data_IF_136117400599
#
_entry.id   IF_136117400599
#
_cell.length_a   1.000
_cell.length_b   1.000
_cell.length_c   1.000
_cell.angle_alpha   90.00
_cell.angle_beta   90.00
_cell.angle_gamma   90.00
#
_symmetry.space_group_name_H-M   'P 1'
#
loop_
_entity.id
_entity.type
_entity.pdbx_description
1 polymer ?
#
# COMPACT_ATOMS: atom_id res chain seq x y z
N UNK A 1 -5.24 4.88 -14.49
CA UNK A 1 -4.23 5.25 -13.49
C UNK A 1 -3.07 4.94 -13.43
N UNK A 2 -1.84 6.05 -13.12
CA UNK A 2 -0.52 4.90 -13.07
C UNK A 2 -0.10 4.86 -11.70
N UNK A 3 1.02 4.00 -11.49
CA UNK A 3 1.37 3.53 -10.03
C UNK A 3 1.53 5.09 -9.25
N UNK A 4 2.40 5.68 -9.41
CA UNK A 4 2.87 7.02 -9.02
C UNK A 4 1.20 8.12 -8.73
N UNK A 5 0.46 8.14 -9.54
CA UNK A 5 -0.83 8.54 -8.98
C UNK A 5 -1.58 7.84 -7.98
N UNK A 6 -1.49 6.83 -7.85
CA UNK A 6 -2.20 5.66 -6.97
C UNK A 6 -1.75 5.74 -5.85
N UNK A 7 -0.06 5.69 -5.67
CA UNK A 7 0.50 6.14 -3.94
C UNK A 7 0.25 7.66 -3.54
N UNK A 8 0.42 8.61 -4.64
CA UNK A 8 0.20 9.87 -4.15
C UNK A 8 -1.94 9.51 -3.36
N UNK A 9 -2.01 9.49 -4.47
CA UNK A 9 -4.22 9.59 -3.78
C UNK A 9 -4.29 8.31 -2.25
N UNK A 10 -3.61 7.65 -2.47
CA UNK A 10 -3.51 6.41 -1.35
C UNK A 10 -2.97 7.51 -0.04
N UNK A 11 -1.77 8.40 0.10
CA UNK A 11 -1.24 8.87 1.06
C UNK A 11 -1.89 9.81 1.28
N UNK A 12 -2.73 10.57 0.38
CA UNK A 12 -3.37 11.92 0.52
C UNK A 12 -4.47 10.98 1.32
N UNK A 13 -5.08 10.85 1.10
CA UNK A 13 -6.17 9.60 1.76
C UNK A 13 -6.45 9.54 2.99
N UNK A 14 -5.38 8.83 3.25
CA UNK A 14 -5.05 8.28 4.73
C UNK A 14 -5.00 9.47 5.70
N UNK A 15 -4.20 10.49 4.94
CA UNK A 15 -3.49 11.95 5.79
C UNK A 15 -5.17 12.85 6.16
N UNK A 16 -6.12 12.58 5.60
CA UNK A 16 -7.17 13.66 5.33
C UNK A 16 -8.41 12.83 6.18
N UNK A 17 -8.53 11.63 5.46
CA UNK A 17 -9.53 11.14 5.87
C UNK A 17 -9.42 9.86 6.54
N UNK A 18 -8.37 9.39 6.63
CA UNK A 18 -7.56 7.78 6.89
C UNK A 18 -6.77 8.30 8.67
N UNK A 19 -7.00 9.14 8.84
CA UNK A 19 -5.85 9.38 10.01
C UNK A 19 -6.47 8.24 11.33
N UNK A 20 -7.57 8.10 11.33
CA UNK A 20 -7.60 6.91 12.48
C UNK A 20 -7.41 4.88 12.08
N UNK A 21 -7.61 5.10 10.96
CA UNK A 21 -7.09 4.29 10.28
C UNK A 21 -5.43 3.52 10.44
N UNK A 22 -5.09 4.62 10.24
CA UNK A 22 -3.69 4.73 10.68
C UNK A 22 -3.08 4.64 12.07
N UNK A 23 -3.97 5.52 13.00
CA UNK A 23 -4.22 5.17 14.47
C UNK A 23 -3.83 3.48 14.40
N UNK A 24 -5.14 2.87 13.91
CA UNK A 24 -5.19 1.75 13.67
C UNK A 24 -4.32 0.28 13.41
N UNK A 25 -3.56 0.80 12.78
CA UNK A 25 -2.44 0.44 11.69
C UNK A 25 -1.68 0.11 12.79
N UNK A 26 -1.44 1.38 13.85
CA UNK A 26 -0.14 1.03 14.28
C UNK A 26 -0.18 0.65 16.24
N UNK A 27 -2.05 0.02 15.99
CA UNK A 27 -2.27 -0.28 17.42
C UNK A 27 -2.02 -1.72 17.22
N UNK A 28 -1.10 -2.48 17.67
CA UNK A 28 -1.22 -4.18 17.53
C UNK A 28 -2.17 -4.82 17.76
N UNK A 29 -3.45 -4.41 18.87
CA UNK A 29 -4.22 -4.95 19.58
C UNK A 29 -5.10 -4.72 18.61
N UNK A 30 -5.55 -4.10 17.77
CA UNK A 30 -6.64 -3.82 16.72
C UNK A 30 -6.05 -4.73 15.32
N UNK A 31 -5.81 -6.16 15.76
CA UNK A 31 -5.24 -7.58 14.70
C UNK A 31 -6.40 -7.63 13.71
N UNK A 32 -7.79 -7.35 14.04
CA UNK A 32 -8.75 -8.06 13.29
C UNK A 32 -8.85 -6.35 12.03
N UNK A 33 -9.42 -5.28 13.00
CA UNK A 33 -8.93 -3.97 11.91
C UNK A 33 -7.96 -3.96 11.20
N UNK A 34 -6.56 -4.19 11.21
CA UNK A 34 -5.71 -4.75 10.14
C UNK A 34 -5.97 -5.80 9.06
N UNK A 35 -7.27 -6.54 9.38
CA UNK A 35 -7.32 -7.60 8.10
C UNK A 35 -7.92 -7.14 7.11
N UNK A 36 -8.97 -6.13 7.83
CA UNK A 36 -10.07 -5.46 7.06
C UNK A 36 -9.26 -4.39 6.06
N UNK A 37 -8.73 -3.55 6.51
CA UNK A 37 -7.80 -2.45 6.10
C UNK A 37 -7.03 -3.00 5.20
N UNK A 38 -6.46 -4.59 5.10
CA UNK A 38 -5.45 -5.46 4.16
C UNK A 38 -6.13 -5.62 3.40
N UNK A 39 -7.57 -6.28 3.53
CA UNK A 39 -8.27 -6.69 2.16
C UNK A 39 -8.72 -5.14 1.38
N UNK A 40 -9.26 -4.53 2.13
CA UNK A 40 -9.78 -3.60 1.50
C UNK A 40 -8.95 -2.75 0.41
N UNK A 41 -7.02 -2.69 0.79
CA UNK A 41 -6.14 -2.28 0.28
C UNK A 41 -5.83 -3.17 -0.98
N UNK A 42 -5.87 -4.41 -0.66
CA UNK A 42 -5.62 -5.69 -1.85
C UNK A 42 -6.85 -5.46 -2.90
N UNK A 43 -8.36 -5.54 -2.54
CA UNK A 43 -9.26 -4.72 -3.93
C UNK A 43 -8.72 -3.51 -4.64
N UNK A 44 -7.93 -2.53 -4.09
CA UNK A 44 -7.42 -1.29 -4.34
C UNK A 44 -6.24 -1.47 -5.65
N UNK A 45 -5.53 -2.50 -5.01
CA UNK A 45 -4.10 -3.20 -5.75
C UNK A 45 -4.49 -3.51 -7.03
N UNK A 46 -5.76 -4.98 -6.97
CA UNK A 46 -5.98 -5.50 -7.98
C UNK A 46 -6.82 -4.72 -9.07
N UNK A 47 -7.36 -3.58 -8.92
CA UNK A 47 -8.15 -2.64 -9.83
C UNK A 47 -7.49 -1.78 -10.34
N UNK A 48 -6.42 -1.36 -9.47
CA UNK A 48 -5.59 0.30 -10.33
C UNK A 48 -4.04 0.11 -10.32
N UNK A 49 -3.43 -0.87 -9.34
CA UNK A 49 -2.07 -0.97 -9.67
C UNK A 49 -1.33 -2.24 -10.31
N UNK A 50 -2.02 -3.65 -10.65
CA UNK A 50 -1.98 -5.06 -11.27
C UNK A 50 -2.15 -4.61 -12.49
N UNK A 51 -2.86 -4.47 -13.38
CA UNK A 51 -3.48 -3.81 -14.67
C UNK A 51 -2.46 -2.71 -15.45
N UNK A 52 -1.59 -2.31 -14.26
CA UNK A 52 -0.57 -1.09 -15.13
C UNK A 52 1.00 -1.87 -14.99
N UNK A 53 0.99 -2.84 -14.21
CA UNK A 53 2.39 -3.60 -13.88
C UNK A 53 2.47 -4.99 -15.70
N UNK A 54 3.81 -5.12 -15.56
CA UNK A 54 3.48 -6.05 -16.74
C UNK A 54 3.66 -7.81 -15.51
N UNK A 55 2.73 -8.22 -15.96
CA UNK A 55 2.18 -9.47 -15.37
C UNK A 55 1.70 -10.69 -16.35
N UNK A 56 2.24 -10.46 -17.61
CA UNK A 56 1.68 -11.40 -18.97
C UNK A 56 2.21 -12.66 -18.77
N UNK A 57 3.70 -12.53 -18.07
CA UNK A 57 4.11 -13.86 -17.60
C UNK A 57 3.72 -14.58 -16.41
N UNK A 58 2.79 -14.05 -15.74
CA UNK A 58 2.19 -14.44 -14.69
C UNK A 58 1.13 -15.27 -14.45
N UNK A 59 1.40 -16.44 -13.80
CA UNK A 59 -0.03 -17.34 -13.89
C UNK A 59 -0.77 -16.77 -12.73
N UNK A 60 -2.31 -17.24 -12.49
CA UNK A 60 -3.55 -16.46 -11.95
C UNK A 60 -2.81 -16.93 -10.24
N UNK A 61 -2.12 -18.09 -10.15
CA UNK A 61 -1.62 -18.15 -8.69
C UNK A 61 -0.04 -17.52 -8.34
N UNK A 62 0.41 -16.59 -9.11
CA UNK A 62 1.78 -15.89 -9.09
C UNK A 62 1.30 -14.14 -8.87
N UNK A 63 -0.08 -14.49 -10.02
CA UNK A 63 -0.64 -12.73 -10.02
C UNK A 63 -1.31 -12.85 -7.80
N UNK A 64 -2.08 -13.92 -7.59
CA UNK A 64 -2.25 -13.62 -6.47
C UNK A 64 -1.05 -13.32 -5.50
N UNK A 65 -0.14 -13.98 -5.14
CA UNK A 65 0.90 -13.79 -4.63
C UNK A 65 1.26 -12.67 -4.66
N UNK A 66 1.29 -12.06 -5.80
CA UNK A 66 2.16 -10.71 -6.18
C UNK A 66 1.41 -9.48 -5.23
N UNK A 67 -0.33 -10.41 -5.35
CA UNK A 67 -0.87 -8.75 -4.70
C UNK A 67 -0.87 -9.03 -2.91
N UNK A 68 -0.42 -9.96 -2.46
CA UNK A 68 -0.77 -10.27 -0.96
C UNK A 68 0.83 -9.77 -0.75
N UNK A 69 2.05 -9.82 -1.93
CA UNK A 69 3.33 -9.38 -1.28
C UNK A 69 3.09 -7.61 -1.35
N UNK A 70 2.41 -6.98 -2.21
CA UNK A 70 1.97 -5.41 -2.26
C UNK A 70 1.36 -5.41 -1.14
N UNK A 71 0.46 -5.82 -1.28
CA UNK A 71 -0.77 -5.21 0.30
C UNK A 71 0.42 -5.32 1.25
N UNK A 72 1.33 -6.46 1.91
CA UNK A 72 1.75 -6.48 3.02
C UNK A 72 3.03 -5.42 3.09
N UNK A 73 3.55 -5.44 1.85
CA UNK A 73 4.42 -4.26 2.09
C UNK A 73 4.31 -3.11 1.91
N UNK A 74 3.07 -2.55 1.73
CA UNK A 74 2.29 -1.09 1.60
C UNK A 74 1.96 -0.83 3.54
N UNK A 75 0.93 -2.22 3.76
CA UNK A 75 1.10 -2.07 5.51
C UNK A 75 1.97 -1.81 5.93
N UNK A 76 3.13 -2.58 6.00
CA UNK A 76 3.87 -2.34 6.94
C UNK A 76 4.82 -1.41 7.06
N UNK A 77 5.17 -0.57 5.57
CA UNK A 77 5.58 0.73 5.29
C UNK A 77 4.94 1.35 6.15
N UNK A 78 3.05 1.66 6.01
CA UNK A 78 2.49 2.65 6.47
C UNK A 78 2.33 2.52 8.63
N UNK A 79 2.60 1.31 9.04
CA UNK A 79 2.62 0.86 9.97
C UNK A 79 3.92 1.47 10.76
N UNK A 80 4.97 1.61 10.17
CA UNK A 80 6.44 1.91 10.66
C UNK A 80 6.22 3.25 10.72
N UNK A 81 5.66 4.11 9.46
CA UNK A 81 5.89 5.31 9.19
C UNK A 81 5.26 6.00 10.72
N UNK A 82 3.68 5.29 11.16
CA UNK A 82 3.00 5.83 12.05
C UNK A 82 3.83 5.54 13.36
N UNK A 83 4.86 4.73 13.47
CA UNK A 83 5.11 3.90 14.84
C UNK A 83 6.33 5.23 14.85
N UNK A 84 6.65 5.24 13.88
CA UNK A 84 8.09 6.53 13.76
C UNK A 84 7.91 8.05 13.94
N UNK A 85 6.39 8.10 14.17
CA UNK A 85 5.61 9.37 14.10
C UNK A 85 5.70 10.30 13.08
N UNK A 86 5.36 10.22 12.02
CA UNK A 86 5.66 10.46 10.89
C UNK A 86 6.82 10.94 10.21
N UNK A 87 7.76 10.82 10.53
CA UNK A 87 9.71 11.57 10.19
C UNK A 87 9.01 11.85 8.59
N UNK A 88 8.80 11.24 7.90
CA UNK A 88 8.61 11.89 6.30
C UNK A 88 7.58 12.61 5.75
N UNK A 89 7.81 13.37 5.24
CA UNK A 89 6.23 13.73 4.35
C UNK A 89 5.90 13.09 4.02
N UNK A 90 4.28 13.10 3.69
CA UNK A 90 3.63 12.06 2.91
C UNK A 90 3.97 12.20 1.90
N UNK A 91 4.22 13.05 0.86
CA UNK A 91 5.13 13.25 -0.50
C UNK A 91 6.03 12.45 -0.57
N UNK A 92 7.26 12.72 0.60
CA UNK A 92 8.62 11.77 0.31
C UNK A 92 7.69 10.04 0.56
N UNK A 93 7.02 9.74 1.37
CA UNK A 93 6.44 8.43 1.42
C UNK A 93 6.24 8.12 0.09
N UNK A 94 5.42 8.51 -0.37
CA UNK A 94 4.67 8.20 -1.49
C UNK A 94 5.66 8.30 -3.00
N UNK A 95 6.16 8.94 -2.57
CA UNK A 95 7.46 9.48 -3.82
C UNK A 95 8.79 7.73 -3.46
N UNK A 96 9.01 7.48 -2.52
CA UNK A 96 9.81 6.29 -2.21
C UNK A 96 9.14 4.99 -2.82
N UNK A 97 8.02 5.03 -2.09
CA UNK A 97 6.80 4.11 -2.64
C UNK A 97 7.41 3.33 -4.23
N UNK A 98 6.58 4.99 -5.14
CA UNK A 98 6.73 4.84 -5.94
C UNK A 98 8.35 3.76 -6.44
N UNK A 99 9.02 4.83 -5.96
CA UNK A 99 10.93 4.57 -6.74
C UNK A 99 10.63 3.20 -6.71
N UNK A 100 10.57 2.42 -5.27
CA UNK A 100 10.88 1.00 -4.98
C UNK A 100 10.06 0.52 -5.96
N UNK A 101 8.49 0.42 -5.95
CA UNK A 101 7.90 -0.54 -6.74
C UNK A 101 8.19 -0.30 -8.35
N UNK A 102 8.69 0.68 -9.37
CA UNK A 102 8.82 0.80 -10.16
C UNK A 102 10.21 0.16 -10.17
N UNK A 103 10.95 -0.13 -9.94
CA UNK A 103 12.39 -1.25 -9.57
C UNK A 103 12.36 -2.27 -9.07
N UNK A 104 11.50 -2.77 -8.57
CA UNK A 104 11.07 -3.95 -8.27
C UNK A 104 10.11 -4.89 -9.13
N UNK A 105 8.85 -3.77 -9.70
CA UNK A 105 8.38 -4.96 -10.43
C UNK A 105 7.92 -4.30 -12.13
N UNK A 106 9.37 -3.83 -12.70
CA UNK A 106 9.33 -3.46 -14.09
C UNK A 106 9.78 -4.92 -15.01
#
# INVERSE_FOLDING_TARGET
MTQAVFFKRMIYYWLSEGQLILMLLGDESAYKLHQVIKKSLQQRIEINVVPVLNTKMLTTKEKYFLLIFMSNAIIGVLQDWVKRGYKESPKEVAEIMNKIFEKAFR
#
